data_IF_055495790052
#
_entry.id   IF_055495790052
#
_cell.length_a   1.000
_cell.length_b   1.000
_cell.length_c   1.000
_cell.angle_alpha   90.00
_cell.angle_beta   90.00
_cell.angle_gamma   90.00
#
_symmetry.space_group_name_H-M   'P 1'
#
loop_
_entity.id
_entity.type
_entity.pdbx_description
1 polymer ?
#
# COMPACT_ATOMS: atom_id res chain seq x y z
N UNK A 1 -11.28 8.21 36.31
CA UNK A 1 -10.10 9.22 35.75
C UNK A 1 -9.96 8.02 34.47
N UNK A 2 -10.05 6.69 34.41
CA UNK A 2 -9.49 5.54 33.74
C UNK A 2 -11.05 5.14 32.82
N UNK A 3 -12.28 5.61 33.30
CA UNK A 3 -13.40 4.75 32.31
C UNK A 3 -13.85 6.09 31.53
N UNK A 4 -13.08 7.85 31.77
CA UNK A 4 -13.40 8.90 30.82
C UNK A 4 -12.71 8.69 29.94
N UNK A 5 -11.52 8.47 29.77
CA UNK A 5 -10.54 8.51 28.88
C UNK A 5 -10.90 7.24 27.64
N UNK A 6 -11.55 5.34 28.77
CA UNK A 6 -11.61 4.51 27.36
C UNK A 6 -12.78 5.09 26.70
N UNK A 7 -14.27 5.70 27.24
CA UNK A 7 -15.02 6.29 26.81
C UNK A 7 -14.80 7.46 25.19
N UNK A 8 -14.04 7.82 25.82
CA UNK A 8 -13.41 9.09 24.85
C UNK A 8 -12.72 8.42 23.55
N UNK A 9 -11.96 7.49 24.11
CA UNK A 9 -11.40 6.48 23.35
C UNK A 9 -12.22 5.98 22.01
N UNK A 10 -13.40 4.97 22.75
CA UNK A 10 -14.17 4.21 21.78
C UNK A 10 -15.13 5.72 20.82
N UNK A 11 -15.54 6.52 21.24
CA UNK A 11 -16.26 7.38 20.54
C UNK A 11 -14.88 7.92 19.35
N UNK A 12 -13.80 8.40 19.21
CA UNK A 12 -12.90 9.00 18.50
C UNK A 12 -12.88 7.40 17.74
N UNK A 13 -12.57 6.51 17.77
CA UNK A 13 -12.40 5.43 17.16
C UNK A 13 -13.93 4.92 16.09
N UNK A 14 -15.13 5.14 16.69
CA UNK A 14 -16.19 4.74 15.91
C UNK A 14 -16.35 6.16 15.19
N UNK A 15 -15.76 7.23 15.01
CA UNK A 15 -16.01 8.60 15.00
C UNK A 15 -15.11 8.28 13.09
N UNK A 16 -13.62 8.45 13.71
CA UNK A 16 -12.68 7.88 12.73
C UNK A 16 -13.55 6.52 11.74
N UNK A 17 -13.74 5.50 12.06
CA UNK A 17 -14.18 4.32 11.15
C UNK A 17 -15.56 4.28 10.44
N UNK A 18 -16.56 5.87 10.90
CA UNK A 18 -17.66 6.36 9.87
C UNK A 18 -17.05 7.43 9.21
N UNK A 19 -16.00 8.25 9.21
CA UNK A 19 -15.32 9.22 8.15
C UNK A 19 -14.45 8.55 7.32
N UNK A 20 -14.20 7.40 7.29
CA UNK A 20 -13.22 6.79 5.93
C UNK A 20 -13.74 5.93 5.21
N UNK A 21 -13.46 5.64 4.28
CA UNK A 21 -14.00 5.37 3.52
C UNK A 21 -13.69 3.06 3.61
N UNK A 22 -14.69 2.34 3.37
CA UNK A 22 -14.63 0.96 3.54
C UNK A 22 -13.40 0.34 3.67
N UNK A 23 -13.21 -1.01 4.09
CA UNK A 23 -11.55 -1.62 4.21
C UNK A 23 -11.57 -1.90 2.49
N UNK A 24 -12.49 -2.42 1.85
CA UNK A 24 -12.29 -2.88 0.52
C UNK A 24 -11.65 -1.79 -0.91
N UNK A 25 -11.60 -0.37 -0.34
CA UNK A 25 -11.12 0.88 -0.47
C UNK A 25 -10.00 0.88 0.09
N UNK A 26 -9.75 1.21 0.87
CA UNK A 26 -8.75 1.27 1.50
C UNK A 26 -7.72 0.10 1.46
N UNK A 27 -7.57 -0.74 1.02
CA UNK A 27 -6.97 -2.25 0.87
C UNK A 27 -6.38 -1.49 -0.52
N UNK A 28 -7.34 -1.14 -1.15
CA UNK A 28 -7.09 -0.70 -3.24
C UNK A 28 -6.07 0.06 -2.89
N UNK A 29 -6.44 1.39 -2.14
CA UNK A 29 -5.57 2.23 -1.78
C UNK A 29 -4.59 2.33 -1.04
N UNK A 30 -4.17 1.14 -0.38
CA UNK A 30 -3.02 0.80 0.51
C UNK A 30 -2.12 -0.08 -0.87
N UNK A 31 -2.42 -0.83 -1.86
CA UNK A 31 -1.84 -1.46 -3.11
C UNK A 31 -1.55 -0.37 -3.87
N UNK A 32 -1.83 -0.02 -4.24
CA UNK A 32 -1.62 1.26 -5.02
C UNK A 32 -0.81 2.38 -4.74
N UNK A 33 -0.38 2.48 -3.22
CA UNK A 33 0.40 3.44 -2.88
C UNK A 33 2.10 2.82 -3.00
N UNK A 34 2.04 1.53 -3.51
CA UNK A 34 3.14 0.92 -3.67
C UNK A 34 3.87 1.06 -5.22
N UNK A 35 2.07 1.16 -5.88
CA UNK A 35 2.93 1.45 -7.29
C UNK A 35 3.13 3.03 -7.89
N UNK A 36 2.40 3.42 -7.32
CA UNK A 36 2.84 5.24 -7.45
C UNK A 36 1.84 6.02 -6.06
N UNK A 37 2.29 7.07 -6.58
CA UNK A 37 2.21 8.35 -5.64
C UNK A 37 1.21 8.92 -5.24
N UNK A 38 0.44 8.33 -4.13
CA UNK A 38 -1.47 9.23 -3.75
C UNK A 38 -1.36 10.38 -3.74
N UNK A 39 -2.31 11.05 -3.58
CA UNK A 39 -2.50 12.45 -3.80
C UNK A 39 -2.37 12.28 -1.94
N UNK A 40 -2.15 13.19 -1.40
CA UNK A 40 -2.60 13.64 0.17
C UNK A 40 -3.59 13.17 0.84
N UNK A 41 -4.50 13.58 0.01
CA UNK A 41 -5.94 13.23 0.94
C UNK A 41 -6.22 11.62 0.87
N UNK A 42 -5.75 10.73 0.09
CA UNK A 42 -5.93 9.67 -0.12
C UNK A 42 -4.81 8.85 1.02
N UNK A 43 -3.98 9.81 1.24
CA UNK A 43 -2.58 9.08 2.11
C UNK A 43 -3.11 9.71 3.61
N UNK A 44 -4.38 10.69 4.12
CA UNK A 44 -4.74 10.80 5.07
C UNK A 44 -5.61 9.58 5.11
N UNK A 45 -6.44 9.52 4.72
CA UNK A 45 -7.62 8.78 4.73
C UNK A 45 -7.85 6.96 5.15
N UNK A 46 -6.11 6.42 4.56
CA UNK A 46 -5.24 5.37 4.54
C UNK A 46 -5.03 5.28 6.33
N UNK A 47 -4.42 6.68 6.67
CA UNK A 47 -3.75 6.91 7.63
C UNK A 47 -4.66 6.63 8.91
N UNK A 48 -5.49 7.22 8.88
CA UNK A 48 -6.85 7.34 9.52
C UNK A 48 -7.31 5.88 9.68
N UNK A 49 -7.93 5.13 8.77
CA UNK A 49 -8.72 3.89 8.79
C UNK A 49 -7.89 2.91 9.39
N UNK A 50 -6.29 2.46 8.85
CA UNK A 50 -5.54 2.06 9.48
C UNK A 50 -5.19 2.13 11.03
N UNK A 51 -5.23 3.30 11.54
CA UNK A 51 -5.37 3.56 13.42
C UNK A 51 -6.26 2.88 13.53
N UNK A 52 -7.30 3.06 12.93
CA UNK A 52 -8.72 2.47 13.82
C UNK A 52 -8.92 1.02 13.39
N UNK A 53 -8.60 0.41 12.02
CA UNK A 53 -8.96 -1.11 12.28
C UNK A 53 -7.43 -2.06 11.92
N UNK A 54 -7.45 -2.47 12.95
CA UNK A 54 -6.34 -3.46 12.93
C UNK A 54 -6.12 -4.30 11.66
N UNK A 55 -7.31 -4.80 11.20
CA UNK A 55 -6.95 -5.73 9.35
C UNK A 55 -6.24 -5.15 8.36
N UNK A 56 -6.97 -3.60 8.54
CA UNK A 56 -5.84 -3.41 7.40
C UNK A 56 -4.48 -2.34 7.80
N UNK A 57 -4.55 -2.10 9.41
CA UNK A 57 -2.72 -2.02 9.74
C UNK A 57 -1.92 -3.34 9.67
N UNK A 58 -2.70 -4.52 10.09
CA UNK A 58 -1.62 -5.96 9.54
C UNK A 58 -1.46 -5.89 7.68
N UNK A 59 -2.26 -5.78 7.50
CA UNK A 59 -2.39 -6.05 5.79
C UNK A 59 -1.41 -4.63 5.43
N UNK A 60 -1.44 -3.11 5.41
CA UNK A 60 -0.38 -2.58 5.26
C UNK A 60 1.24 -2.97 5.75
N UNK A 61 1.36 -4.15 6.68
CA UNK A 61 2.48 -4.23 7.58
C UNK A 61 2.93 -5.62 6.88
N UNK A 62 1.71 -6.45 6.08
CA UNK A 62 2.64 -7.35 5.24
C UNK A 62 2.91 -6.91 3.95
N UNK A 63 2.21 -5.94 3.14
CA UNK A 63 2.62 -5.42 1.83
C UNK A 63 3.88 -4.58 2.17
N UNK A 64 4.27 -3.83 3.32
CA UNK A 64 5.79 -3.70 3.84
C UNK A 64 6.72 -4.25 3.07
N UNK A 65 6.52 -5.59 4.25
CA UNK A 65 7.53 -6.63 4.47
C UNK A 65 7.52 -7.09 2.77
N UNK A 66 6.33 -7.68 2.12
CA UNK A 66 6.91 -7.89 0.81
C UNK A 66 7.73 -7.63 -0.24
N UNK A 67 7.18 -5.72 -0.09
CA UNK A 67 8.32 -5.05 -0.78
C UNK A 67 9.28 -4.47 -0.68
N UNK A 68 9.69 -4.98 0.70
CA UNK A 68 11.26 -4.51 1.33
C UNK A 68 12.11 -5.55 1.01
N UNK A 69 11.46 -7.02 0.92
CA UNK A 69 11.76 -8.45 0.84
C UNK A 69 12.34 -8.17 -0.72
N UNK A 70 11.31 -7.78 -1.65
CA UNK A 70 11.34 -8.03 -3.23
C UNK A 70 12.46 -6.85 -3.79
N UNK A 71 12.94 -5.84 -2.58
CA UNK A 71 13.97 -4.78 -3.32
C UNK A 71 15.04 -5.46 -2.60
N UNK A 72 15.15 -6.29 -1.57
CA UNK A 72 16.39 -6.97 -1.32
C UNK A 72 17.15 -8.12 -2.22
N UNK A 73 15.81 -8.67 -2.80
CA UNK A 73 16.60 -9.68 -4.14
C UNK A 73 16.95 -8.30 -4.96
N UNK A 74 15.92 -7.77 -5.64
CA UNK A 74 16.14 -7.14 -6.86
C UNK A 74 17.87 -6.24 -6.78
N UNK A 75 18.37 -6.16 -5.65
CA UNK A 75 19.94 -5.44 -5.35
C UNK A 75 20.73 -6.58 -5.38
N UNK A 76 20.33 -7.99 -5.25
CA UNK A 76 21.79 -9.08 -4.77
C UNK A 76 21.06 -10.09 -6.77
N UNK A 77 20.14 -10.14 -7.47
CA UNK A 77 19.93 -10.82 -7.96
C UNK A 77 19.87 -10.68 -9.64
N UNK A 78 19.31 -9.21 -9.60
CA UNK A 78 18.62 -8.29 -11.30
C UNK A 78 19.89 -7.76 -11.91
N UNK A 79 21.37 -7.41 -11.46
CA UNK A 79 21.88 -6.50 -12.03
C UNK A 79 22.19 -7.42 -13.60
N UNK A 80 22.26 -8.77 -13.69
CA UNK A 80 22.30 -9.21 -14.85
C UNK A 80 21.54 -9.90 -15.73
N UNK A 81 20.00 -9.32 -15.23
CA UNK A 81 18.72 -9.95 -16.32
C UNK A 81 18.49 -8.56 -17.15
N UNK A 82 18.98 -9.28 -18.16
CA UNK A 82 19.16 -8.29 -19.59
C UNK A 82 17.87 -9.12 -20.29
N UNK A 83 16.95 -8.50 -21.39
CA UNK A 83 16.67 -9.16 -22.55
C UNK A 83 17.71 -9.35 -23.27
N UNK A 84 17.77 -10.87 -24.06
CA UNK A 84 18.47 -11.04 -25.25
C UNK A 84 17.92 -10.23 -26.21
N UNK A 85 19.49 -9.85 -27.10
CA UNK A 85 19.54 -9.51 -27.93
C UNK A 85 18.07 -9.13 -28.94
N UNK A 86 17.34 -10.26 -29.53
CA UNK A 86 16.60 -10.83 -30.01
C UNK A 86 15.30 -10.92 -29.48
N UNK A 87 15.13 -10.90 -28.04
CA UNK A 87 13.72 -10.54 -27.80
C UNK A 87 13.51 -8.74 -27.57
N UNK A 88 14.48 -8.48 -27.16
CA UNK A 88 14.48 -7.04 -27.69
C UNK A 88 13.93 -6.22 -28.95
N UNK A 89 14.95 -6.81 -30.01
CA UNK A 89 14.49 -6.61 -31.31
C UNK A 89 12.90 -6.88 -31.69
N UNK A 90 12.25 -8.11 -31.19
CA UNK A 90 10.96 -8.49 -31.16
C UNK A 90 9.78 -7.57 -30.85
N UNK A 91 10.40 -6.80 -29.57
CA UNK A 91 9.59 -6.02 -29.07
C UNK A 91 9.28 -4.57 -29.65
N UNK A 92 10.84 -4.28 -30.20
CA UNK A 92 10.85 -2.80 -30.62
C UNK A 92 9.81 -2.84 -32.30
N UNK A 93 10.08 -3.79 -32.84
CA UNK A 93 9.46 -4.10 -33.90
C UNK A 93 7.75 -4.03 -33.93
N UNK A 94 7.20 -4.35 -32.65
CA UNK A 94 5.68 -4.72 -32.10
C UNK A 94 5.12 -2.89 -31.65
N UNK A 95 5.83 -2.35 -32.39
CA UNK A 95 5.73 -1.12 -30.86
C UNK A 95 6.09 0.18 -32.36
N UNK A 96 6.06 -0.57 -33.62
CA UNK A 96 5.66 0.37 -34.50
C UNK A 96 5.10 0.82 -35.48
N UNK A 97 3.66 0.03 -35.04
CA UNK A 97 2.37 0.60 -35.21
C UNK A 97 1.21 1.07 -34.53
#
# INVERSE_FOLDING_TARGET
MQSIVTSVKKIVMKLIAMATPSCDVITHKISESFDRQLSLWDRVRIRLHVWSCVFCERYRRQLIMINDFLQKISEEDLSDVHLSAEKKERIKESMKH
#
